data_IF_226673901774
#
_entry.id   IF_226673901774
#
_cell.length_a   1.000
_cell.length_b   1.000
_cell.length_c   1.000
_cell.angle_alpha   90.00
_cell.angle_beta   90.00
_cell.angle_gamma   90.00
#
_symmetry.space_group_name_H-M   'P 1'
#
loop_
_entity.id
_entity.type
_entity.pdbx_description
1 polymer ?
#
# COMPACT_ATOMS: atom_id res chain seq x y z
N UNK A 1 -7.65 -8.80 -13.29
CA UNK A 1 -8.34 -8.05 -12.60
C UNK A 1 -8.68 -8.70 -11.08
N UNK A 2 -7.56 -7.61 -10.43
CA UNK A 2 -7.86 -7.92 -8.28
C UNK A 2 -7.53 -6.63 -8.08
N UNK A 3 -8.71 -6.07 -8.12
CA UNK A 3 -8.33 -4.98 -7.13
C UNK A 3 -8.46 -5.39 -5.84
N UNK A 4 -8.29 -5.65 -4.88
CA UNK A 4 -8.49 -6.20 -3.31
C UNK A 4 -9.23 -5.32 -2.93
N UNK A 5 -10.69 -5.60 -3.41
CA UNK A 5 -12.00 -5.11 -2.78
C UNK A 5 -11.66 -5.64 -1.06
N UNK A 6 -11.96 -4.51 -0.12
CA UNK A 6 -12.31 -5.10 1.18
C UNK A 6 -11.48 -4.56 2.00
N UNK A 7 -9.81 -4.05 1.93
CA UNK A 7 -9.26 -3.67 2.47
C UNK A 7 -9.24 -1.84 2.66
N UNK A 8 -10.42 -1.69 4.02
CA UNK A 8 -10.55 0.16 4.00
C UNK A 8 -8.85 0.13 4.37
N UNK A 9 -8.01 0.68 3.30
CA UNK A 9 -6.57 1.65 4.06
C UNK A 9 -6.72 2.56 4.21
N UNK A 10 -5.79 3.43 5.63
CA UNK A 10 -6.13 4.47 6.25
C UNK A 10 -4.56 4.86 6.11
N UNK A 11 -4.70 6.49 6.21
CA UNK A 11 -3.41 7.37 5.90
C UNK A 11 -2.80 6.80 7.58
N UNK A 12 -1.35 6.59 7.24
CA UNK A 12 -0.47 5.86 8.34
C UNK A 12 -0.45 4.19 8.25
N UNK A 13 -1.09 3.84 7.43
CA UNK A 13 -0.84 2.16 7.52
C UNK A 13 0.57 1.91 6.10
N UNK A 14 1.05 0.70 6.62
CA UNK A 14 1.98 0.39 5.75
C UNK A 14 1.28 -0.97 4.92
N UNK A 15 1.72 -1.06 3.57
CA UNK A 15 1.53 -1.65 2.49
C UNK A 15 2.49 -2.35 1.92
N UNK A 16 2.39 -3.14 1.01
CA UNK A 16 3.01 -3.93 0.04
C UNK A 16 2.89 -3.68 -0.95
N UNK A 17 3.21 -2.49 -2.02
CA UNK A 17 2.78 -2.81 -3.35
C UNK A 17 3.93 -3.36 -4.67
N UNK A 18 2.47 -4.68 -4.84
CA UNK A 18 3.10 -5.38 -5.91
C UNK A 18 2.84 -4.84 -7.40
N UNK A 19 4.24 -4.47 -8.09
CA UNK A 19 4.10 -3.81 -9.46
C UNK A 19 4.38 -5.24 -10.55
N UNK A 20 3.12 -5.18 -11.24
CA UNK A 20 2.76 -6.48 -12.26
C UNK A 20 3.91 -5.95 -13.71
N UNK A 21 4.57 -4.72 -14.23
CA UNK A 21 5.02 -4.56 -14.90
C UNK A 21 6.90 -5.19 -14.67
N UNK A 22 7.04 -5.29 -13.27
CA UNK A 22 8.21 -5.45 -13.09
C UNK A 22 8.39 -6.89 -12.32
N UNK A 23 8.28 -8.42 -12.83
CA UNK A 23 8.86 -9.79 -12.52
C UNK A 23 8.25 -9.69 -10.64
N UNK A 24 7.23 -9.54 -10.22
CA UNK A 24 7.08 -9.54 -9.07
C UNK A 24 7.74 -8.58 -7.99
N UNK A 25 8.48 -7.61 -8.13
CA UNK A 25 9.02 -6.61 -7.48
C UNK A 25 7.96 -6.32 -6.16
N UNK A 26 8.18 -6.51 -5.11
CA UNK A 26 7.43 -6.28 -3.62
C UNK A 26 8.19 -4.91 -3.18
N UNK A 27 7.43 -4.25 -3.36
CA UNK A 27 8.08 -2.63 -2.33
C UNK A 27 6.87 -2.36 -1.15
N UNK A 28 7.81 -1.91 0.08
CA UNK A 28 6.89 -1.51 0.99
C UNK A 28 6.83 0.09 1.22
N UNK A 29 5.15 0.39 1.32
CA UNK A 29 5.30 2.29 1.26
C UNK A 29 4.56 2.28 2.52
N UNK A 30 4.27 3.60 3.12
CA UNK A 30 2.76 4.21 3.73
C UNK A 30 1.97 4.72 3.18
N UNK A 31 1.11 4.78 3.36
CA UNK A 31 -0.50 5.35 3.03
C UNK A 31 -0.05 6.75 3.64
N UNK A 32 -0.54 7.63 2.89
CA UNK A 32 -0.11 9.21 2.75
C UNK A 32 -1.10 9.65 2.71
N UNK A 33 -2.40 9.55 1.62
CA UNK A 33 -3.55 10.27 1.67
C UNK A 33 -4.34 8.81 0.80
N UNK A 34 -5.87 9.02 1.06
CA UNK A 34 -6.67 8.04 0.58
C UNK A 34 -8.00 8.83 -0.38
N UNK A 35 -7.30 9.37 -1.37
CA UNK A 35 -8.64 10.07 -2.23
C UNK A 35 -10.17 9.49 -2.26
N UNK A 36 -10.92 9.85 -2.37
CA UNK A 36 -12.54 9.58 -2.75
C UNK A 36 -12.49 8.70 -4.12
N UNK A 37 -11.46 8.88 -5.12
CA UNK A 37 -11.24 8.16 -6.39
C UNK A 37 -11.45 6.20 -6.19
N UNK A 38 -10.89 6.29 -5.04
CA UNK A 38 -10.41 4.56 -4.48
C UNK A 38 -8.96 4.18 -5.43
N UNK A 39 -8.27 5.75 -5.21
CA UNK A 39 -6.92 5.50 -5.54
C UNK A 39 -6.02 5.67 -4.09
N UNK A 40 -4.85 5.54 -3.89
CA UNK A 40 -4.37 5.77 -2.60
C UNK A 40 -3.09 6.72 -2.93
N UNK A 41 -2.31 7.21 -2.18
CA UNK A 41 -0.90 7.86 -2.32
C UNK A 41 -0.01 7.49 -1.37
N UNK A 42 1.11 6.48 -1.55
CA UNK A 42 2.08 6.24 -0.64
C UNK A 42 3.37 6.88 -1.15
N UNK A 43 3.91 6.87 0.32
CA UNK A 43 5.10 7.11 0.41
C UNK A 43 6.11 6.10 0.41
N UNK A 44 7.67 5.73 -0.09
CA UNK A 44 8.25 4.64 0.23
C UNK A 44 9.34 4.95 1.20
N UNK A 45 10.06 4.13 1.99
CA UNK A 45 11.23 4.20 2.54
C UNK A 45 12.22 5.30 1.69
N UNK A 46 12.48 5.47 0.68
CA UNK A 46 13.09 6.53 0.05
C UNK A 46 12.59 7.77 -0.20
N UNK A 47 11.54 8.35 0.50
CA UNK A 47 11.03 9.51 0.06
C UNK A 47 10.45 9.19 -1.01
N UNK A 48 10.03 8.68 -2.01
CA UNK A 48 9.33 8.52 -3.75
C UNK A 48 7.82 9.03 -3.04
N UNK A 49 7.08 9.50 -3.57
CA UNK A 49 5.99 9.40 -3.80
C UNK A 49 5.29 8.43 -4.90
N UNK A 50 3.99 7.94 -5.14
CA UNK A 50 3.55 7.44 -5.95
C UNK A 50 1.91 7.05 -5.79
N UNK A 51 1.13 7.92 -6.95
CA UNK A 51 0.20 7.73 -6.69
C UNK A 51 -0.34 6.25 -7.38
N UNK A 52 -1.20 5.44 -6.42
CA UNK A 52 -1.77 3.92 -7.06
C UNK A 52 -3.22 4.30 -7.49
N UNK A 53 -3.17 4.35 -8.60
CA UNK A 53 -4.43 3.97 -8.90
C UNK A 53 -5.20 2.76 -9.46
N UNK A 54 -4.43 1.99 -10.21
CA UNK A 54 -4.45 0.74 -10.40
C UNK A 54 -3.60 -0.33 -9.97
N UNK A 55 -3.53 -1.72 -9.20
CA UNK A 55 -2.44 -2.33 -9.10
C UNK A 55 -2.76 -3.39 -8.00
N UNK A 56 -1.77 -4.36 -7.49
CA UNK A 56 -1.88 -5.26 -6.00
C UNK A 56 -1.50 -4.59 -5.33
N UNK A 57 -2.23 -4.02 -4.21
CA UNK A 57 -1.49 -3.47 -2.45
C UNK A 57 -1.81 -4.25 -1.68
N UNK A 58 -1.16 -5.11 -0.79
CA UNK A 58 -2.32 -5.71 0.63
C UNK A 58 -1.35 -5.22 1.90
N UNK A 59 -2.18 -5.14 2.57
CA UNK A 59 -1.73 -4.00 4.29
C UNK A 59 -0.70 -5.14 4.63
N UNK A 60 0.36 -4.79 5.26
CA UNK A 60 1.62 -5.50 5.94
C UNK A 60 1.42 -5.48 7.41
N UNK A 61 0.46 -6.31 7.41
CA UNK A 61 0.20 -7.04 8.78
C UNK A 61 1.28 -7.35 10.11
N UNK A 62 2.66 -7.73 9.50
CA UNK A 62 3.74 -7.49 10.13
C UNK A 62 3.93 -6.78 11.12
N UNK A 63 3.81 -4.88 10.54
CA UNK A 63 3.65 -4.04 11.52
C UNK A 63 2.48 -3.88 12.43
N UNK A 64 1.48 -5.06 12.34
CA UNK A 64 0.42 -4.98 13.30
C UNK A 64 0.35 -5.75 14.58
N UNK A 65 2.21 -7.00 14.38
CA UNK A 65 2.47 -8.07 15.34
C UNK A 65 3.22 -7.64 16.19
N UNK A 66 3.69 -6.39 16.07
CA UNK A 66 4.86 -5.54 17.23
C UNK A 66 4.57 -4.96 17.61
N UNK A 67 3.51 -4.96 18.86
CA UNK A 67 3.57 -4.24 19.92
C UNK A 67 2.24 -4.23 20.61
N UNK A 68 1.54 -5.44 20.88
CA UNK A 68 0.66 -5.15 22.10
C UNK A 68 0.94 -6.50 23.38
N UNK A 69 1.61 -6.48 24.03
CA UNK A 69 1.64 -6.30 25.58
C UNK A 69 0.55 -5.56 25.91
#
# INVERSE_FOLDING_TARGET
MIVSETAEFHVGDRVRVYRESFYGAVESAVVVDTPADRSLRLEFGDGRRNHLRKGRVELDTRALGAGRP
#
